data_IF_574963180955
#
_entry.id   IF_574963180955
#
_cell.length_a   1.000
_cell.length_b   1.000
_cell.length_c   1.000
_cell.angle_alpha   90.00
_cell.angle_beta   90.00
_cell.angle_gamma   90.00
#
_symmetry.space_group_name_H-M   'P 1'
#
loop_
_entity.id
_entity.type
_entity.pdbx_description
1 polymer ?
#
# COMPACT_ATOMS: atom_id res chain seq x y z
N UNK A 1 -5.81 -28.10 -54.10
CA UNK A 1 -6.36 -27.62 -53.32
C UNK A 1 -5.69 -28.47 -51.30
N UNK A 2 -5.19 -29.53 -51.57
CA UNK A 2 -4.79 -29.93 -50.41
C UNK A 2 -3.60 -29.58 -49.95
N UNK A 3 -2.65 -28.66 -50.71
CA UNK A 3 -1.37 -28.56 -50.45
C UNK A 3 -1.14 -26.82 -49.87
N UNK A 4 -2.63 -26.48 -50.35
CA UNK A 4 -2.54 -24.91 -49.59
C UNK A 4 -3.45 -24.64 -48.30
N UNK A 5 -4.31 -26.04 -47.97
CA UNK A 5 -4.73 -25.95 -46.52
C UNK A 5 -3.66 -26.30 -45.72
N UNK A 6 -2.73 -27.53 -46.13
CA UNK A 6 -1.51 -27.73 -45.31
C UNK A 6 -0.84 -26.49 -45.07
N UNK A 7 -0.16 -25.87 -46.28
CA UNK A 7 0.72 -24.54 -45.96
C UNK A 7 -0.02 -23.77 -44.46
N UNK A 8 -1.47 -23.59 -44.56
CA UNK A 8 -2.05 -22.70 -43.80
C UNK A 8 -2.74 -23.40 -42.49
N UNK A 9 -2.63 -24.64 -42.15
CA UNK A 9 -2.23 -25.03 -40.75
C UNK A 9 -1.19 -25.02 -40.10
N UNK A 10 0.01 -25.34 -40.87
CA UNK A 10 1.39 -25.10 -40.01
C UNK A 10 1.81 -23.54 -39.62
N UNK A 11 1.18 -22.47 -41.10
CA UNK A 11 1.53 -21.57 -40.35
C UNK A 11 0.72 -20.79 -39.53
N UNK A 12 -1.04 -21.44 -38.85
CA UNK A 12 -1.60 -21.30 -37.84
C UNK A 12 -0.85 -21.50 -36.61
N UNK A 13 -0.21 -22.97 -36.79
CA UNK A 13 0.73 -23.96 -35.84
C UNK A 13 1.27 -23.27 -34.95
N UNK A 14 2.09 -22.51 -36.27
CA UNK A 14 3.36 -21.79 -35.90
C UNK A 14 3.24 -20.17 -35.38
N UNK A 15 1.94 -19.23 -35.09
CA UNK A 15 1.70 -18.56 -34.59
C UNK A 15 1.17 -18.59 -33.13
N UNK A 16 1.02 -19.76 -32.59
CA UNK A 16 0.54 -20.12 -31.26
C UNK A 16 1.54 -20.81 -30.72
N UNK A 17 2.29 -20.77 -31.29
CA UNK A 17 3.86 -21.52 -30.45
C UNK A 17 4.60 -19.99 -30.02
N UNK A 18 4.46 -18.62 -29.95
CA UNK A 18 5.10 -17.93 -29.69
C UNK A 18 4.22 -17.05 -28.73
N UNK A 19 2.92 -17.84 -27.76
CA UNK A 19 2.26 -17.22 -26.83
C UNK A 19 3.07 -16.62 -25.46
N UNK A 20 2.70 -15.00 -25.79
CA UNK A 20 2.74 -14.04 -24.16
C UNK A 20 3.83 -14.42 -23.18
N UNK A 21 5.02 -14.94 -23.54
CA UNK A 21 6.10 -14.54 -22.14
C UNK A 21 6.40 -13.16 -22.22
N UNK A 22 6.60 -12.35 -23.11
CA UNK A 22 7.35 -11.32 -22.59
C UNK A 22 6.77 -9.74 -22.58
N UNK A 23 5.02 -9.83 -22.37
CA UNK A 23 4.43 -8.55 -21.70
C UNK A 23 3.87 -7.86 -20.67
N UNK A 24 4.69 -9.05 -19.48
CA UNK A 24 3.73 -9.24 -18.26
C UNK A 24 4.98 -8.32 -17.37
N UNK A 25 6.78 -8.02 -17.73
CA UNK A 25 7.48 -7.73 -16.92
C UNK A 25 7.78 -6.27 -17.06
N UNK A 26 7.28 -5.63 -18.39
CA UNK A 26 7.66 -3.91 -18.54
C UNK A 26 6.67 -3.02 -18.03
N UNK A 27 5.55 -3.35 -17.57
CA UNK A 27 4.48 -2.72 -17.02
C UNK A 27 5.40 -2.16 -15.56
N UNK A 28 5.86 -2.67 -14.58
CA UNK A 28 6.44 -2.78 -13.35
C UNK A 28 7.18 -1.85 -13.08
N UNK A 29 8.19 -1.04 -14.57
CA UNK A 29 9.78 -0.12 -14.32
C UNK A 29 8.93 1.35 -14.11
N UNK A 30 7.78 1.80 -14.26
CA UNK A 30 7.09 3.17 -13.84
C UNK A 30 7.04 3.26 -12.60
N UNK A 31 7.59 2.84 -11.57
CA UNK A 31 7.47 2.68 -10.68
C UNK A 31 8.19 3.78 -10.12
N UNK A 32 7.97 4.87 -9.11
CA UNK A 32 8.47 6.18 -8.71
C UNK A 32 9.77 5.55 -7.64
N UNK A 33 10.79 6.35 -7.86
CA UNK A 33 11.92 6.13 -7.15
C UNK A 33 11.96 6.22 -5.87
N UNK A 34 10.81 6.67 -5.34
CA UNK A 34 10.64 6.06 -3.46
C UNK A 34 10.27 5.20 -3.36
N UNK A 35 9.03 4.61 -3.67
CA UNK A 35 8.39 3.62 -3.00
C UNK A 35 9.31 2.48 -3.36
N UNK A 36 9.59 2.35 -4.71
CA UNK A 36 11.25 1.35 -4.84
C UNK A 36 12.34 1.55 -3.37
N UNK A 37 12.31 2.52 -3.33
CA UNK A 37 13.61 2.78 -2.21
C UNK A 37 12.74 2.10 -1.04
N UNK A 38 11.51 2.40 -0.95
CA UNK A 38 11.02 1.66 0.86
C UNK A 38 10.49 0.42 0.68
N UNK A 39 10.58 -0.41 -0.76
CA UNK A 39 10.38 -1.90 -1.03
C UNK A 39 11.60 -2.74 -0.66
N UNK A 40 12.90 -1.98 -0.79
CA UNK A 40 13.97 -2.38 -0.99
C UNK A 40 14.44 -2.76 0.58
N UNK A 41 14.09 -1.19 1.41
CA UNK A 41 14.28 -1.56 2.49
C UNK A 41 13.50 -2.63 3.64
N UNK A 42 12.62 -3.28 2.48
CA UNK A 42 11.50 -4.32 3.47
C UNK A 42 12.56 -5.67 4.44
N UNK A 43 13.27 -5.26 4.40
CA UNK A 43 14.46 -6.58 4.96
C UNK A 43 14.60 -5.85 6.04
N UNK A 44 14.81 -4.82 6.29
CA UNK A 44 14.61 -4.03 7.94
C UNK A 44 13.67 -3.54 8.19
N UNK A 45 12.06 -3.89 8.04
CA UNK A 45 11.14 -3.57 8.20
C UNK A 45 10.84 -3.83 9.67
N UNK A 46 9.78 -2.95 10.01
CA UNK A 46 9.12 -4.18 11.76
C UNK A 46 8.07 -4.62 11.19
N UNK A 47 7.90 -5.88 11.48
CA UNK A 47 6.68 -6.38 11.19
C UNK A 47 6.47 -7.24 12.34
N UNK A 48 4.71 -7.05 11.92
CA UNK A 48 4.13 -7.92 12.75
C UNK A 48 2.78 -8.74 12.29
N UNK A 49 2.24 -9.55 12.28
CA UNK A 49 1.30 -10.47 11.67
C UNK A 49 -0.14 -10.86 12.76
N UNK A 50 -1.44 -10.20 11.93
CA UNK A 50 -2.55 -10.16 12.32
C UNK A 50 -3.71 -11.11 11.41
N UNK A 51 -4.57 -11.55 12.40
CA UNK A 51 -5.84 -12.01 11.88
C UNK A 51 -6.84 -11.15 11.98
N UNK A 52 -6.24 -10.47 10.48
CA UNK A 52 -7.72 -9.34 9.95
C UNK A 52 -8.26 -9.86 8.46
N UNK A 53 -9.20 -9.44 7.79
CA UNK A 53 -9.30 -9.42 6.36
C UNK A 53 -8.16 -7.88 5.86
N UNK A 54 -8.00 -7.78 4.47
CA UNK A 54 -7.31 -7.40 4.03
C UNK A 54 -7.75 -5.75 4.22
N UNK A 55 -8.63 -5.44 4.25
CA UNK A 55 -9.86 -4.07 4.18
C UNK A 55 -9.82 -3.57 5.68
N UNK A 56 -10.60 -4.84 6.50
CA UNK A 56 -9.86 -4.38 8.22
C UNK A 56 -9.06 -3.63 8.55
N UNK A 57 -7.64 -4.75 8.06
CA UNK A 57 -6.37 -3.63 8.52
C UNK A 57 -5.77 -2.50 7.76
N UNK A 58 -6.31 -2.55 6.71
CA UNK A 58 -6.41 -1.24 5.74
C UNK A 58 -6.59 -0.24 6.16
N UNK A 59 -7.91 -0.05 6.18
CA UNK A 59 -8.99 0.83 6.73
C UNK A 59 -8.21 1.38 8.17
N UNK A 60 -8.20 0.36 9.20
CA UNK A 60 -8.14 0.87 10.46
C UNK A 60 -6.23 1.48 10.39
N UNK A 61 -5.69 0.99 9.34
CA UNK A 61 -4.34 1.92 9.18
C UNK A 61 -4.89 3.10 8.51
N UNK A 62 -5.31 4.12 7.88
CA UNK A 62 -6.38 4.63 7.29
C UNK A 62 -6.45 5.76 8.49
N UNK A 63 -7.53 5.38 9.51
CA UNK A 63 -8.06 5.66 10.32
C UNK A 63 -7.33 6.62 10.97
N UNK A 64 -5.68 6.30 11.50
CA UNK A 64 -4.80 7.10 12.30
C UNK A 64 -4.18 8.32 11.79
N UNK A 65 -4.47 8.19 10.19
CA UNK A 65 -3.93 9.22 9.19
C UNK A 65 -5.07 10.95 9.66
N UNK A 66 -3.92 12.09 9.02
CA UNK A 66 -4.92 13.29 9.35
C UNK A 66 -5.38 13.24 7.98
N UNK A 67 -6.90 13.06 7.93
CA UNK A 67 -7.73 13.31 6.91
C UNK A 67 -8.01 14.84 6.03
N UNK A 68 -6.84 16.09 6.81
CA UNK A 68 -7.60 17.28 6.43
C UNK A 68 -6.11 17.56 5.71
N UNK A 69 -5.44 17.45 4.49
CA UNK A 69 -4.61 17.59 3.83
C UNK A 69 -4.64 17.56 1.97
N UNK A 70 -5.88 16.54 1.58
CA UNK A 70 -6.21 16.74 -0.02
C UNK A 70 -7.61 17.29 0.34
N UNK A 71 -7.55 18.75 0.23
CA UNK A 71 -7.88 19.77 -1.43
C UNK A 71 -7.32 20.51 -1.71
N UNK A 72 -6.52 20.82 -2.16
CA UNK A 72 -6.23 22.03 -2.94
C UNK A 72 -7.85 23.16 -3.42
N UNK A 73 -7.67 24.42 -3.79
CA UNK A 73 -8.78 24.96 -4.13
C UNK A 73 -10.38 24.69 -3.60
N UNK A 74 -10.93 26.38 -3.54
CA UNK A 74 -10.95 27.55 -4.20
C UNK A 74 -11.02 28.83 -3.00
N UNK A 75 -10.58 29.76 -2.93
CA UNK A 75 -11.33 30.92 -2.43
C UNK A 75 -12.66 31.30 -2.80
N UNK A 76 -13.11 31.57 -1.44
CA UNK A 76 -14.95 32.01 -1.52
C UNK A 76 -16.22 31.05 -1.55
N UNK A 77 -16.46 31.37 -0.29
CA UNK A 77 -18.20 31.52 -0.10
C UNK A 77 -18.53 30.32 0.96
N UNK A 78 -18.84 30.46 2.45
CA UNK A 78 -19.25 29.67 3.18
C UNK A 78 -20.35 28.60 3.09
N UNK A 79 -20.32 27.46 3.49
CA UNK A 79 -21.91 27.34 4.56
C UNK A 79 -21.39 26.66 5.48
N UNK A 80 -22.06 26.83 6.43
CA UNK A 80 -22.40 25.93 7.96
C UNK A 80 -22.97 24.66 7.59
N UNK A 81 -22.88 23.66 8.44
CA UNK A 81 -23.82 22.44 8.96
C UNK A 81 -22.92 21.18 9.82
N UNK A 82 -23.22 21.52 10.73
CA UNK A 82 -22.76 20.06 11.90
C UNK A 82 -21.44 18.89 11.93
N UNK A 83 -20.82 19.57 12.80
CA UNK A 83 -19.56 19.18 13.60
C UNK A 83 -20.25 18.02 13.95
N UNK A 84 -20.04 16.22 14.04
CA UNK A 84 -20.24 15.43 14.74
C UNK A 84 -18.82 15.22 15.41
N UNK A 85 -18.93 15.52 16.55
CA UNK A 85 -17.70 15.17 17.57
C UNK A 85 -17.52 14.32 17.66
N UNK A 86 -16.89 13.52 16.99
CA UNK A 86 -16.05 12.22 17.41
C UNK A 86 -14.60 12.65 17.91
N UNK A 87 -14.48 11.81 19.47
CA UNK A 87 -13.29 12.35 20.08
C UNK A 87 -12.04 12.39 19.08
N UNK A 88 -11.59 13.98 19.68
CA UNK A 88 -9.85 13.88 18.63
C UNK A 88 -9.09 12.37 19.13
N UNK A 89 -9.39 11.96 18.01
CA UNK A 89 -7.87 11.06 18.22
C UNK A 89 -6.70 11.85 17.50
N UNK A 90 -5.53 11.88 17.94
CA UNK A 90 -4.34 12.50 17.85
C UNK A 90 -3.97 11.96 16.47
N UNK A 91 -3.86 12.72 15.55
CA UNK A 91 -3.70 11.58 14.16
C UNK A 91 -2.05 12.14 13.40
N UNK A 92 -1.50 10.74 13.55
CA UNK A 92 0.10 10.97 13.73
C UNK A 92 1.00 11.31 12.70
N UNK A 93 0.27 11.12 11.43
CA UNK A 93 0.94 10.92 10.19
C UNK A 93 0.11 11.71 8.62
N UNK A 94 0.49 11.91 7.85
CA UNK A 94 -0.57 12.13 6.58
C UNK A 94 -0.68 11.19 5.62
N UNK A 95 -1.03 10.90 5.00
CA UNK A 95 -1.23 9.67 3.87
C UNK A 95 -0.29 9.99 2.52
N UNK A 96 0.65 10.05 1.99
CA UNK A 96 0.89 10.18 0.54
C UNK A 96 0.84 9.38 0.05
N UNK A 97 0.66 8.40 -0.30
CA UNK A 97 -0.35 7.26 -1.08
C UNK A 97 -0.62 6.34 -0.49
N UNK A 98 -1.76 5.96 -1.09
CA UNK A 98 -2.98 4.91 -0.94
C UNK A 98 -2.71 3.93 -2.39
N UNK A 99 -3.01 2.50 -2.00
CA UNK A 99 -2.53 1.64 -3.22
C UNK A 99 -2.76 0.47 -2.73
N UNK A 100 -4.65 0.11 -3.04
CA UNK A 100 -4.96 -1.14 -2.45
C UNK A 100 -4.46 -2.03 -3.43
N UNK A 101 -4.45 -2.23 -4.79
CA UNK A 101 -3.63 -3.00 -5.43
C UNK A 101 -2.73 -3.30 -5.22
N UNK A 102 -1.47 -2.75 -4.58
CA UNK A 102 -0.47 -2.91 -4.16
C UNK A 102 0.13 -3.31 -2.92
N UNK A 103 -1.36 -3.28 -2.61
CA UNK A 103 -1.52 -3.59 -0.58
C UNK A 103 -0.46 -3.13 -0.03
N UNK A 104 -0.28 -1.56 -0.27
CA UNK A 104 0.62 -0.62 0.69
C UNK A 104 -0.23 0.83 0.81
N UNK A 105 0.54 1.48 1.65
CA UNK A 105 0.30 2.70 1.95
C UNK A 105 1.55 3.25 2.93
N UNK A 106 1.78 4.58 1.67
CA UNK A 106 2.99 5.98 2.10
C UNK A 106 2.44 6.80 3.30
N UNK A 107 3.31 6.95 3.97
CA UNK A 107 2.61 8.21 5.32
C UNK A 107 4.18 9.28 5.31
N UNK A 108 3.88 10.44 5.21
CA UNK A 108 4.56 11.07 5.58
C UNK A 108 4.28 12.16 6.69
N UNK A 109 5.14 13.43 7.21
CA UNK A 109 4.28 14.23 8.59
C UNK A 109 4.76 13.50 9.83
N UNK A 110 5.97 12.41 9.80
CA UNK A 110 6.18 11.64 11.24
C UNK A 110 6.68 12.88 12.05
N UNK A 111 5.40 13.10 12.85
CA UNK A 111 6.12 14.19 14.14
C UNK A 111 7.54 14.06 14.95
N UNK A 112 8.50 14.70 14.75
CA UNK A 112 9.99 15.15 14.75
C UNK A 112 10.79 14.38 14.25
N UNK A 113 10.21 14.08 13.06
CA UNK A 113 11.28 13.94 11.49
C UNK A 113 10.86 14.92 10.58
N UNK A 114 12.20 15.21 9.49
CA UNK A 114 11.26 15.57 8.47
C UNK A 114 10.11 15.45 8.11
N UNK A 115 9.37 16.50 7.68
CA UNK A 115 7.92 16.58 7.18
C UNK A 115 8.01 15.61 6.32
N UNK A 116 8.66 15.49 4.82
CA UNK A 116 8.65 14.87 4.07
C UNK A 116 9.17 13.34 3.55
N UNK A 117 9.31 13.10 5.05
CA UNK A 117 10.43 11.86 5.49
C UNK A 117 9.04 10.73 5.15
N UNK A 118 9.46 9.74 3.90
CA UNK A 118 8.47 9.26 3.70
C UNK A 118 8.67 7.48 4.48
N UNK A 119 7.51 6.52 4.87
CA UNK A 119 7.49 5.43 5.57
C UNK A 119 5.99 4.49 5.21
N UNK A 120 6.68 3.05 4.17
CA UNK A 120 5.86 2.66 3.60
C UNK A 120 5.25 1.93 4.59
N UNK A 121 4.23 0.88 4.18
CA UNK A 121 3.34 0.20 4.93
C UNK A 121 2.54 -1.04 4.06
N UNK A 122 3.36 -1.98 3.95
CA UNK A 122 3.24 -2.88 3.50
C UNK A 122 2.22 -4.19 3.82
N UNK A 123 1.38 -4.53 3.35
CA UNK A 123 0.30 -5.75 3.28
C UNK A 123 0.88 -7.26 2.74
N UNK A 124 0.97 -7.99 3.21
CA UNK A 124 1.92 -9.26 3.33
C UNK A 124 0.65 -10.52 3.50
N UNK A 125 0.30 -10.90 2.51
CA UNK A 125 -0.98 -12.37 2.47
C UNK A 125 -0.29 -13.51 3.09
N UNK A 126 -0.88 -14.00 4.28
CA UNK A 126 -0.38 -15.19 5.37
C UNK A 126 -1.50 -16.44 5.02
N UNK A 127 -2.72 -15.58 4.98
CA UNK A 127 -3.58 -16.95 4.50
C UNK A 127 -4.71 -16.13 4.36
N UNK A 128 -6.08 -16.34 3.82
CA UNK A 128 -7.19 -15.55 3.42
C UNK A 128 -8.00 -14.60 4.55
N UNK A 129 -7.56 -14.65 5.98
CA UNK A 129 -7.52 -13.72 6.99
C UNK A 129 -6.63 -13.21 7.64
N UNK A 130 -5.25 -13.45 6.87
CA UNK A 130 -4.42 -13.45 7.83
C UNK A 130 -3.13 -12.51 7.23
N UNK A 131 -2.61 -11.50 7.51
CA UNK A 131 -1.75 -10.25 6.91
C UNK A 131 -0.30 -9.75 7.40
N UNK A 132 1.12 -10.19 7.18
CA UNK A 132 1.77 -9.17 7.74
C UNK A 132 1.73 -8.17 7.42
N UNK A 133 2.12 -6.98 8.16
CA UNK A 133 2.20 -6.02 8.19
C UNK A 133 3.45 -5.56 8.24
N UNK A 134 4.41 -5.09 7.27
CA UNK A 134 5.71 -4.21 7.46
C UNK A 134 5.62 -2.76 7.18
N UNK A 135 6.40 -2.48 8.26
CA UNK A 135 6.81 -0.81 8.49
C UNK A 135 8.21 -0.80 7.96
N UNK A 136 8.62 -0.19 6.90
CA UNK A 136 9.79 0.70 6.52
C UNK A 136 9.99 1.91 5.99
N UNK A 137 11.06 2.67 6.43
CA UNK A 137 11.81 3.86 5.99
C UNK A 137 13.22 3.50 6.41
N UNK A 138 13.90 4.48 5.11
CA UNK A 138 15.34 5.06 5.48
C UNK A 138 15.51 5.87 6.52
N UNK A 139 14.55 6.30 7.22
CA UNK A 139 14.89 6.94 8.63
C UNK A 139 14.16 5.69 9.69
N UNK A 140 15.47 5.16 10.54
CA UNK A 140 14.66 4.34 11.58
C UNK A 140 14.22 5.07 12.76
N UNK A 141 14.18 6.43 13.00
CA UNK A 141 13.57 7.30 13.34
C UNK A 141 11.98 6.92 13.48
N UNK A 142 11.85 7.46 12.16
CA UNK A 142 10.42 7.61 11.36
C UNK A 142 9.85 6.05 11.25
N UNK A 143 10.11 5.51 10.75
CA UNK A 143 10.05 3.66 11.41
C UNK A 143 9.54 3.17 12.76
N UNK A 144 10.33 3.20 13.61
CA UNK A 144 9.88 3.40 14.88
C UNK A 144 8.87 3.82 15.17
N UNK A 145 8.51 5.05 14.72
CA UNK A 145 7.46 5.64 15.30
C UNK A 145 6.31 5.52 14.76
N UNK A 146 6.25 5.37 13.52
CA UNK A 146 4.75 4.80 12.54
C UNK A 146 4.68 3.62 13.29
N UNK A 147 5.52 2.67 13.37
CA UNK A 147 5.34 1.39 13.34
C UNK A 147 4.49 1.09 14.94
N UNK A 148 5.04 1.74 15.96
CA UNK A 148 4.49 1.89 17.41
C UNK A 148 3.13 2.41 17.15
N UNK A 149 2.73 3.56 16.64
CA UNK A 149 1.26 3.54 16.52
C UNK A 149 0.56 2.61 15.83
N UNK A 150 1.14 1.86 14.71
CA UNK A 150 0.43 1.26 13.75
C UNK A 150 0.05 0.07 14.43
N UNK A 151 1.25 -0.92 15.38
CA UNK A 151 0.48 -1.91 15.90
C UNK A 151 0.08 -1.81 17.32
N UNK A 152 -0.07 -0.60 17.92
CA UNK A 152 -0.85 -0.14 18.74
C UNK A 152 -2.10 0.11 18.59
N UNK A 153 -2.53 0.33 17.28
CA UNK A 153 -3.83 0.53 17.03
C UNK A 153 -4.51 -0.90 16.55
N UNK A 154 -3.70 -1.51 15.58
CA UNK A 154 -3.77 -3.05 15.34
C UNK A 154 -3.94 -3.61 16.37
N UNK A 155 -3.14 -3.78 17.29
CA UNK A 155 -2.99 -4.59 19.08
C UNK A 155 -4.34 -4.72 19.33
N UNK A 156 -5.42 -3.57 19.45
CA UNK A 156 -6.31 -3.50 19.88
C UNK A 156 -7.42 -3.55 19.26
N UNK A 157 -7.33 -3.97 18.30
CA UNK A 157 -8.59 -4.16 17.37
C UNK A 157 -8.91 -5.65 16.66
N UNK A 158 -7.24 -6.30 16.23
CA UNK A 158 -7.12 -8.11 16.18
C UNK A 158 -6.26 -8.54 17.20
N UNK A 159 -6.34 -10.09 17.20
CA UNK A 159 -5.65 -10.70 17.46
C UNK A 159 -4.00 -11.19 16.21
N UNK A 160 -3.03 -11.33 17.09
CA UNK A 160 -1.74 -11.48 16.50
C UNK A 160 -2.25 -12.87 15.96
N UNK A 161 -1.46 -12.85 14.78
CA UNK A 161 -1.34 -14.08 14.00
C UNK A 161 -0.11 -15.38 14.73
N UNK A 162 -0.60 -15.97 15.19
CA UNK A 162 0.47 -17.17 15.23
C UNK A 162 0.62 -18.80 14.44
N UNK A 163 1.56 -18.76 14.05
CA UNK A 163 1.49 -19.93 13.19
C UNK A 163 1.68 -21.25 13.78
#
# INVERSE_FOLDING_TARGET
MNILINFLMIACLLTLANGCGFVAETGKTVWGSSTRALENSRDEAISKSYVCPFDGCFDTILSLAQTQFFLEKEEGSPPEAKEVKEPEKHKFFRVFLQDRVQSHIVVIGVQGNVDTTEVGIFFARLDQNAYRIDVSSLSSSAKRKVAEVVFAELDSQYPEYKK
#
